data_IF_827829099398
#
_entry.id   IF_827829099398
#
_cell.length_a   1.000
_cell.length_b   1.000
_cell.length_c   1.000
_cell.angle_alpha   90.00
_cell.angle_beta   90.00
_cell.angle_gamma   90.00
#
_symmetry.space_group_name_H-M   'P 1'
#
loop_
_entity.id
_entity.type
_entity.pdbx_description
1 polymer ?
#
# COMPACT_ATOMS: atom_id res chain seq x y z
N UNK A 1 -13.11 -12.17 45.67
CA UNK A 1 -12.55 -11.57 44.55
C UNK A 1 -14.14 -12.24 43.30
N UNK A 2 -14.71 -10.82 43.64
CA UNK A 2 -16.07 -11.35 42.57
C UNK A 2 -15.13 -10.81 40.94
N UNK A 3 -15.56 -12.28 40.24
CA UNK A 3 -15.96 -12.49 38.87
C UNK A 3 -16.34 -10.85 37.88
N UNK A 4 -15.92 -10.23 37.35
CA UNK A 4 -16.32 -8.70 36.92
C UNK A 4 -16.69 -9.22 35.62
N UNK A 5 -18.10 -10.45 35.00
CA UNK A 5 -18.35 -10.71 33.83
C UNK A 5 -18.51 -9.65 33.48
N UNK A 6 -18.32 -8.60 32.71
CA UNK A 6 -17.96 -7.73 31.77
C UNK A 6 -19.31 -8.09 30.80
N UNK A 7 -20.64 -7.38 30.72
CA UNK A 7 -22.04 -7.81 29.67
C UNK A 7 -21.17 -7.03 28.73
N UNK A 8 -20.18 -7.71 27.71
CA UNK A 8 -19.83 -7.08 26.35
C UNK A 8 -21.19 -6.21 25.62
N UNK A 9 -21.27 -5.52 25.10
CA UNK A 9 -22.29 -4.84 24.82
C UNK A 9 -22.16 -5.38 23.27
N UNK A 10 -23.79 -5.56 22.72
CA UNK A 10 -23.82 -6.27 21.51
C UNK A 10 -23.50 -6.16 20.21
N UNK A 11 -22.98 -4.62 20.06
CA UNK A 11 -22.37 -4.45 19.12
C UNK A 11 -20.76 -4.76 18.86
N UNK A 12 -20.22 -4.61 20.16
CA UNK A 12 -19.09 -5.49 20.53
C UNK A 12 -19.05 -6.81 20.12
N UNK A 13 -19.97 -7.70 20.52
CA UNK A 13 -20.01 -9.15 20.50
C UNK A 13 -20.02 -8.82 18.63
N UNK A 14 -20.75 -8.41 18.20
CA UNK A 14 -21.30 -8.69 16.57
C UNK A 14 -19.83 -7.98 16.01
N UNK A 15 -19.57 -6.91 16.59
CA UNK A 15 -17.23 -6.84 15.83
C UNK A 15 -17.15 -7.88 16.24
N UNK A 16 -16.81 -8.50 17.00
CA UNK A 16 -15.85 -9.78 17.43
C UNK A 16 -16.46 -10.87 16.75
N UNK A 17 -17.57 -11.07 16.28
CA UNK A 17 -18.16 -11.94 16.03
C UNK A 17 -17.62 -11.87 14.47
N UNK A 18 -17.44 -10.78 14.13
CA UNK A 18 -17.06 -10.27 12.37
C UNK A 18 -15.26 -10.78 12.30
N UNK A 19 -14.66 -10.30 13.27
CA UNK A 19 -13.15 -10.18 13.33
C UNK A 19 -13.00 -11.65 12.99
N UNK A 20 -13.82 -12.44 14.04
CA UNK A 20 -13.68 -13.91 14.55
C UNK A 20 -14.10 -15.38 13.19
N UNK A 21 -14.97 -14.40 12.39
CA UNK A 21 -15.10 -15.41 10.97
C UNK A 21 -14.12 -14.86 10.14
N UNK A 22 -13.72 -13.54 9.64
CA UNK A 22 -13.29 -13.76 9.05
C UNK A 22 -11.62 -14.37 9.31
N UNK A 23 -10.93 -14.51 10.85
CA UNK A 23 -9.84 -15.27 10.80
C UNK A 23 -10.24 -16.04 10.95
N UNK A 24 -10.93 -16.89 11.34
CA UNK A 24 -11.40 -18.41 11.36
C UNK A 24 -11.44 -18.98 9.66
N UNK A 25 -12.31 -18.31 9.11
CA UNK A 25 -12.22 -18.14 7.31
C UNK A 25 -10.70 -18.01 6.53
N UNK A 26 -9.97 -17.09 7.08
CA UNK A 26 -8.68 -16.69 5.77
C UNK A 26 -7.36 -17.04 7.05
N UNK A 27 -7.54 -17.53 8.15
CA UNK A 27 -5.59 -17.74 8.48
C UNK A 27 -5.54 -18.48 8.22
N UNK A 28 -6.59 -19.92 8.15
CA UNK A 28 -5.99 -21.29 7.45
C UNK A 28 -5.83 -21.10 5.92
N UNK A 29 -6.62 -20.23 5.22
CA UNK A 29 -5.91 -20.61 3.90
C UNK A 29 -5.07 -19.62 3.59
N UNK A 30 -4.44 -18.52 4.60
CA UNK A 30 -3.21 -17.50 4.50
C UNK A 30 -2.70 -19.01 4.87
N UNK A 31 -2.46 -19.41 5.64
CA UNK A 31 -1.27 -20.68 6.42
C UNK A 31 -1.22 -21.85 5.23
N UNK A 32 -2.22 -21.97 3.96
CA UNK A 32 -2.14 -22.66 2.82
C UNK A 32 -1.58 -22.29 2.07
N UNK A 33 -2.04 -21.13 1.88
CA UNK A 33 -1.64 -20.39 0.46
C UNK A 33 0.24 -19.82 1.06
N UNK A 34 0.66 -20.10 2.07
CA UNK A 34 2.11 -19.75 2.56
C UNK A 34 3.11 -19.72 1.64
N UNK A 35 3.21 -18.33 0.72
CA UNK A 35 4.30 -18.27 0.20
C UNK A 35 6.00 -19.12 0.40
N UNK A 36 6.47 -20.17 -0.49
CA UNK A 36 7.77 -20.64 -0.69
C UNK A 36 8.47 -20.22 -2.28
N UNK A 37 8.78 -18.91 -1.72
CA UNK A 37 9.64 -18.59 -2.82
C UNK A 37 10.87 -19.22 -3.24
N UNK A 38 11.21 -19.23 -4.85
CA UNK A 38 12.30 -20.01 -5.10
C UNK A 38 13.54 -18.76 -5.11
N UNK A 39 14.61 -19.34 -3.80
CA UNK A 39 15.69 -18.24 -4.28
C UNK A 39 16.81 -18.68 -4.96
N UNK A 40 16.52 -19.59 -5.98
CA UNK A 40 17.67 -20.08 -7.01
C UNK A 40 18.50 -18.90 -7.85
N UNK A 41 17.73 -17.55 -7.86
CA UNK A 41 18.02 -16.76 -9.01
C UNK A 41 18.55 -15.61 -8.04
N UNK A 42 18.43 -15.83 -6.74
CA UNK A 42 18.84 -14.54 -5.90
C UNK A 42 20.37 -14.25 -5.88
N UNK A 43 21.15 -13.26 -6.28
CA UNK A 43 22.89 -12.89 -6.05
C UNK A 43 22.91 -12.18 -4.60
N UNK A 44 23.67 -12.15 -3.75
CA UNK A 44 23.77 -11.51 -2.91
C UNK A 44 24.30 -9.90 -2.47
N UNK A 45 23.45 -9.47 -1.53
CA UNK A 45 23.61 -8.30 -1.00
C UNK A 45 24.62 -7.39 -0.52
N UNK A 46 25.65 -6.70 -0.60
CA UNK A 46 26.81 -6.37 0.32
C UNK A 46 27.35 -5.71 0.09
N UNK A 47 27.47 -4.83 1.32
CA UNK A 47 28.05 -3.75 1.38
C UNK A 47 29.35 -3.18 1.47
N UNK A 48 30.05 -2.48 0.48
CA UNK A 48 31.58 -2.27 0.20
C UNK A 48 31.58 -0.89 0.39
N UNK A 49 33.09 -0.37 0.68
CA UNK A 49 33.85 0.96 0.76
C UNK A 49 34.64 1.12 -0.75
N UNK A 50 34.12 1.76 -1.25
CA UNK A 50 34.43 1.98 -2.53
C UNK A 50 35.69 2.98 -2.67
N UNK A 51 36.96 2.22 -3.78
CA UNK A 51 38.07 3.73 -3.70
C UNK A 51 38.33 3.66 -5.33
N UNK A 52 39.46 4.54 -5.61
CA UNK A 52 40.18 3.82 -7.23
C UNK A 52 38.70 4.46 -7.95
N UNK A 53 37.67 5.13 -7.56
CA UNK A 53 36.56 5.20 -8.74
C UNK A 53 36.85 6.03 -10.13
N UNK A 54 36.86 5.39 -11.02
CA UNK A 54 37.10 5.66 -12.37
C UNK A 54 35.90 5.72 -13.37
N UNK A 55 35.79 6.65 -14.12
CA UNK A 55 34.87 6.90 -15.35
C UNK A 55 35.85 6.96 -16.81
N UNK A 56 35.18 5.87 -17.88
CA UNK A 56 35.83 6.20 -19.04
C UNK A 56 34.57 5.71 -19.53
N UNK A 57 34.54 6.33 -20.91
CA UNK A 57 33.64 6.05 -22.02
C UNK A 57 33.47 5.17 -22.28
N UNK A 58 32.67 3.59 -22.90
CA UNK A 58 32.05 2.98 -22.33
C UNK A 58 32.29 2.08 -24.04
N UNK A 59 32.82 1.10 -24.05
CA UNK A 59 32.96 0.62 -25.92
C UNK A 59 31.56 0.40 -26.50
N UNK A 60 30.98 0.53 -27.37
CA UNK A 60 29.88 0.12 -28.02
C UNK A 60 28.72 0.76 -27.69
N UNK A 61 28.54 2.09 -26.77
CA UNK A 61 27.46 2.54 -26.69
C UNK A 61 27.36 3.65 -26.73
N UNK A 62 26.77 4.54 -27.58
CA UNK A 62 26.28 5.64 -28.13
C UNK A 62 25.77 6.94 -27.46
N UNK A 63 25.36 6.84 -26.02
CA UNK A 63 25.12 7.40 -24.64
C UNK A 63 26.48 8.24 -24.42
N UNK A 64 26.43 9.00 -24.07
CA UNK A 64 27.35 10.32 -23.23
C UNK A 64 27.05 9.84 -21.86
N UNK A 65 27.27 8.35 -21.64
CA UNK A 65 27.27 8.15 -20.15
C UNK A 65 28.06 7.32 -19.86
N UNK A 66 29.02 7.76 -19.43
CA UNK A 66 30.33 6.46 -18.88
C UNK A 66 30.27 5.38 -18.30
N UNK A 67 30.87 4.11 -18.39
CA UNK A 67 30.89 3.47 -17.62
C UNK A 67 32.53 3.72 -16.56
N UNK A 68 32.14 2.81 -15.60
CA UNK A 68 33.26 2.88 -14.45
C UNK A 68 33.16 1.99 -13.90
N UNK A 69 34.89 1.95 -13.32
CA UNK A 69 35.21 0.73 -12.48
C UNK A 69 35.53 0.92 -11.07
N UNK A 70 35.53 0.48 -10.07
CA UNK A 70 35.85 0.70 -8.54
C UNK A 70 36.44 -0.67 -8.14
N UNK A 71 37.80 0.08 -6.23
CA UNK A 71 37.36 -0.95 -5.76
C UNK A 71 36.85 -0.59 -4.63
N UNK A 72 36.32 -2.19 -4.62
CA UNK A 72 35.26 -2.15 -3.49
C UNK A 72 35.67 -2.92 -2.65
N UNK A 73 36.28 -2.38 -0.56
CA UNK A 73 36.55 -3.13 0.35
C UNK A 73 35.34 -3.60 0.83
N UNK A 74 35.10 -4.75 1.12
CA UNK A 74 33.56 -5.76 1.59
C UNK A 74 34.37 -5.72 2.67
N UNK A 75 32.72 -5.97 3.86
CA UNK A 75 32.81 -6.05 5.46
C UNK A 75 34.01 -6.73 5.80
N UNK A 76 34.55 -8.00 5.22
CA UNK A 76 35.25 -8.85 5.58
C UNK A 76 36.86 -8.59 4.98
N UNK A 77 36.85 -7.40 4.69
CA UNK A 77 37.88 -6.90 4.15
C UNK A 77 38.68 -7.62 2.79
N UNK A 78 37.96 -8.25 2.20
CA UNK A 78 38.32 -8.56 0.72
C UNK A 78 38.13 -7.74 -0.24
N UNK A 79 39.20 -7.13 -1.19
CA UNK A 79 38.89 -6.51 -2.24
C UNK A 79 38.22 -6.93 -3.54
N UNK A 80 37.62 -6.75 -4.08
CA UNK A 80 36.85 -6.77 -5.09
C UNK A 80 36.84 -5.20 -6.23
N UNK A 81 36.24 -5.87 -7.57
CA UNK A 81 36.40 -5.10 -8.82
C UNK A 81 34.82 -4.74 -9.03
N UNK A 82 34.27 -4.03 -9.09
CA UNK A 82 33.01 -2.89 -8.90
C UNK A 82 32.54 -2.52 -9.80
N UNK A 83 31.85 -2.73 -10.89
CA UNK A 83 30.85 -2.71 -12.12
C UNK A 83 30.36 -1.22 -11.77
N UNK A 84 30.78 0.03 -12.31
CA UNK A 84 29.80 1.36 -11.98
C UNK A 84 29.46 1.20 -13.36
N UNK A 85 28.10 1.05 -13.68
CA UNK A 85 27.05 1.45 -14.57
C UNK A 85 26.26 2.59 -14.34
N UNK A 86 25.39 2.62 -15.53
CA UNK A 86 24.38 4.34 -15.24
C UNK A 86 24.11 4.83 -14.35
N UNK A 87 23.57 3.86 -13.43
CA UNK A 87 22.63 4.12 -12.36
C UNK A 87 24.02 4.93 -11.18
N UNK A 88 25.24 4.59 -11.08
CA UNK A 88 26.25 4.95 -10.43
C UNK A 88 26.73 6.12 -11.14
N UNK A 89 26.78 6.85 -12.30
CA UNK A 89 27.38 7.86 -12.50
C UNK A 89 26.34 9.14 -12.03
N UNK A 90 24.82 8.75 -12.78
CA UNK A 90 23.64 9.75 -12.06
C UNK A 90 23.30 9.79 -10.64
N UNK A 91 24.22 8.87 -9.48
CA UNK A 91 24.12 8.64 -8.40
C UNK A 91 25.55 9.58 -7.63
N UNK A 92 25.92 9.86 -8.54
CA UNK A 92 27.86 10.22 -8.15
C UNK A 92 28.85 9.79 -7.15
N UNK A 93 28.65 8.49 -7.39
CA UNK A 93 29.41 8.04 -7.00
C UNK A 93 30.80 8.30 -7.12
N UNK A 94 31.64 8.27 -5.69
CA UNK A 94 32.72 8.60 -5.35
C UNK A 94 33.85 7.81 -4.92
N UNK A 95 35.32 8.12 -4.94
CA UNK A 95 36.23 7.19 -3.47
C UNK A 95 35.11 7.67 -1.74
N UNK A 96 35.99 6.48 -1.32
CA UNK A 96 34.95 6.29 -0.24
C UNK A 96 33.88 6.57 0.06
N UNK A 97 32.94 6.19 -0.88
CA UNK A 97 31.39 5.88 -0.40
C UNK A 97 31.64 4.61 -0.49
N UNK A 98 30.15 4.24 1.01
CA UNK A 98 30.17 3.08 1.61
C UNK A 98 28.26 2.78 -0.22
N UNK A 99 28.70 1.50 -0.74
CA UNK A 99 28.05 1.05 -1.60
C UNK A 99 27.47 0.07 -1.39
N UNK A 100 26.13 -0.33 -1.51
CA UNK A 100 25.71 -1.57 -1.67
C UNK A 100 25.83 -2.47 -2.97
N UNK A 101 26.57 -3.67 -3.09
CA UNK A 101 27.26 -4.30 -4.62
C UNK A 101 26.24 -5.11 -4.31
N UNK A 102 25.70 -5.40 -5.43
CA UNK A 102 25.14 -6.60 -5.90
C UNK A 102 26.07 -7.83 -6.33
N UNK A 103 26.66 -8.99 -6.02
CA UNK A 103 27.04 -10.20 -6.34
C UNK A 103 26.23 -11.25 -7.13
N UNK A 104 26.53 -11.50 -8.94
CA UNK A 104 26.09 -12.33 -9.01
C UNK A 104 27.30 -13.26 -9.61
N UNK A 105 26.64 -14.60 -9.90
CA UNK A 105 27.50 -15.54 -10.14
C UNK A 105 27.47 -15.64 -11.82
N UNK A 106 28.84 -15.27 -12.53
CA UNK A 106 28.69 -15.88 -14.49
C UNK A 106 29.51 -16.86 -14.39
N UNK A 107 28.87 -17.75 -15.27
CA UNK A 107 29.31 -18.76 -15.54
C UNK A 107 31.02 -18.76 -16.36
N UNK A 108 31.00 -17.58 -16.50
CA UNK A 108 32.40 -17.28 -17.54
C UNK A 108 33.65 -16.06 -16.85
N UNK A 109 32.88 -15.24 -15.96
CA UNK A 109 33.65 -14.25 -15.35
C UNK A 109 34.19 -14.83 -13.66
N UNK A 110 33.49 -15.77 -13.55
CA UNK A 110 33.20 -15.75 -11.57
C UNK A 110 32.42 -14.85 -10.93
N UNK A 111 32.69 -14.37 -9.93
CA UNK A 111 31.63 -13.49 -8.92
C UNK A 111 31.96 -12.17 -9.21
N UNK A 112 30.75 -11.62 -10.24
CA UNK A 112 30.96 -10.48 -10.54
C UNK A 112 30.04 -9.26 -9.79
N UNK A 113 30.54 -8.02 -9.58
CA UNK A 113 30.09 -7.41 -8.54
C UNK A 113 29.60 -6.03 -9.45
N UNK A 114 28.37 -5.60 -8.81
CA UNK A 114 27.90 -4.39 -9.57
C UNK A 114 27.40 -3.58 -8.89
N UNK A 115 27.59 -2.09 -9.42
CA UNK A 115 26.80 -1.22 -8.46
C UNK A 115 25.41 -1.08 -7.89
N UNK A 116 25.26 -1.22 -7.15
CA UNK A 116 23.16 -1.07 -6.51
C UNK A 116 23.06 0.07 -6.17
N UNK A 117 23.44 0.46 -5.25
CA UNK A 117 23.05 1.64 -4.59
C UNK A 117 24.00 2.38 -3.58
N UNK A 118 23.87 3.74 -2.89
CA UNK A 118 24.30 4.00 -1.61
C UNK A 118 23.74 2.97 -0.52
N UNK A 119 24.78 2.60 0.46
CA UNK A 119 24.55 2.57 1.59
C UNK A 119 23.65 3.22 2.55
N UNK A 120 22.74 3.42 2.30
CA UNK A 120 21.34 4.56 3.07
C UNK A 120 21.00 3.87 4.47
N UNK A 121 21.94 2.64 4.95
CA UNK A 121 20.59 1.86 5.90
C UNK A 121 20.71 2.89 7.23
N UNK A 122 21.79 3.67 7.97
CA UNK A 122 21.62 4.00 9.05
C UNK A 122 20.77 5.34 8.88
N UNK A 123 20.98 5.94 7.90
CA UNK A 123 20.39 6.99 7.65
C UNK A 123 19.19 6.94 7.11
N UNK A 124 18.49 6.03 6.89
CA UNK A 124 16.71 5.66 6.62
C UNK A 124 16.45 5.22 7.95
N UNK A 125 17.10 4.49 8.73
CA UNK A 125 16.65 4.05 10.09
C UNK A 125 16.55 5.39 10.78
N UNK A 126 17.88 6.43 11.25
CA UNK A 126 17.60 7.35 11.90
C UNK A 126 16.21 8.42 11.76
N UNK A 127 16.34 8.81 10.39
CA UNK A 127 14.94 9.84 9.59
C UNK A 127 13.62 8.63 10.20
N UNK A 128 13.99 7.71 9.95
CA UNK A 128 12.30 6.58 10.67
C UNK A 128 11.94 6.76 11.82
N UNK A 129 13.26 6.85 12.97
CA UNK A 129 13.44 7.08 13.85
C UNK A 129 12.25 8.63 14.52
N UNK A 130 12.84 9.65 13.70
CA UNK A 130 12.88 11.12 14.34
C UNK A 130 11.38 10.93 13.84
N UNK A 131 10.88 10.46 12.35
CA UNK A 131 9.30 10.66 11.94
C UNK A 131 8.25 10.10 13.13
N UNK A 132 8.92 8.90 13.52
CA UNK A 132 8.06 7.90 14.62
C UNK A 132 7.61 8.60 15.95
N UNK A 133 8.87 9.12 16.38
CA UNK A 133 8.62 10.06 17.28
C UNK A 133 8.34 10.89 16.93
N UNK A 134 7.87 12.23 16.38
CA UNK A 134 7.22 13.30 15.92
C UNK A 134 5.66 12.93 15.94
N UNK A 135 5.79 11.48 15.50
CA UNK A 135 3.78 11.09 15.30
C UNK A 135 3.56 10.84 16.73
N UNK A 136 4.64 9.71 17.55
CA UNK A 136 3.80 9.52 18.89
C UNK A 136 3.84 11.18 19.50
N UNK A 137 4.88 12.32 19.62
CA UNK A 137 4.64 13.43 20.18
C UNK A 137 3.00 13.99 19.68
N UNK A 138 2.80 13.97 18.56
CA UNK A 138 1.58 14.78 18.13
C UNK A 138 0.67 13.97 18.81
N UNK A 139 0.29 12.70 17.93
CA UNK A 139 -1.28 12.07 18.27
C UNK A 139 -1.09 10.50 19.59
N UNK A 140 -0.13 10.70 20.32
CA UNK A 140 0.06 9.97 21.48
C UNK A 140 -0.24 8.53 21.40
N UNK A 141 -1.01 7.90 22.63
CA UNK A 141 -1.68 6.70 22.55
C UNK A 141 -1.92 6.44 21.28
N UNK A 142 -3.42 6.78 20.51
CA UNK A 142 -3.65 6.49 19.54
C UNK A 142 -2.47 6.15 18.32
N UNK A 143 -1.24 7.48 18.50
CA UNK A 143 -0.22 6.96 17.20
C UNK A 143 0.64 5.31 17.39
N UNK A 144 0.99 5.08 18.80
CA UNK A 144 1.23 3.79 18.88
C UNK A 144 0.45 3.04 18.25
N UNK A 145 -1.09 2.73 18.51
CA UNK A 145 -1.50 1.63 17.72
C UNK A 145 -1.20 1.84 16.40
N UNK A 146 -1.19 2.79 15.96
CA UNK A 146 -1.55 3.38 14.25
C UNK A 146 0.04 2.66 13.73
N UNK A 147 0.92 3.31 14.36
CA UNK A 147 2.21 2.80 13.69
C UNK A 147 2.16 1.09 13.60
N UNK A 148 1.95 1.01 14.96
CA UNK A 148 2.46 -1.19 15.16
C UNK A 148 1.16 -1.49 13.81
N UNK A 149 0.09 -1.43 13.89
CA UNK A 149 -0.89 -1.47 12.54
C UNK A 149 -0.19 -1.57 11.40
N UNK A 150 0.43 -0.18 11.02
CA UNK A 150 1.22 0.02 9.68
C UNK A 150 2.77 -0.43 9.25
N UNK A 151 3.32 -0.94 10.82
CA UNK A 151 4.35 -1.98 10.89
C UNK A 151 3.87 -3.71 10.50
N UNK A 152 2.86 -3.99 11.18
CA UNK A 152 2.53 -5.48 11.02
C UNK A 152 1.94 -5.52 9.73
N UNK A 153 1.02 -4.32 8.65
CA UNK A 153 0.42 -4.14 7.60
C UNK A 153 1.65 -4.66 6.45
N UNK A 154 2.72 -4.21 6.70
CA UNK A 154 3.82 -3.79 5.86
C UNK A 154 4.43 -5.37 5.99
N UNK A 155 4.71 -5.50 6.89
CA UNK A 155 5.49 -7.04 7.43
C UNK A 155 4.20 -8.25 6.79
N UNK A 156 3.29 -7.92 6.52
CA UNK A 156 2.21 -9.08 6.59
C UNK A 156 2.02 -8.56 4.64
N UNK A 157 2.05 -7.62 4.12
CA UNK A 157 2.35 -7.75 2.44
C UNK A 157 3.81 -7.60 2.07
N UNK A 158 4.75 -7.75 2.86
CA UNK A 158 5.92 -7.96 1.97
C UNK A 158 6.01 -9.83 2.25
N UNK A 159 5.53 -10.25 3.12
CA UNK A 159 5.92 -12.06 3.22
C UNK A 159 4.53 -12.43 2.52
N UNK A 160 3.49 -12.00 2.87
CA UNK A 160 2.34 -12.81 2.26
C UNK A 160 1.74 -12.45 0.99
N UNK A 161 1.96 -11.09 0.43
CA UNK A 161 1.47 -10.69 -0.69
C UNK A 161 2.23 -10.76 -1.89
N UNK A 162 3.17 -10.31 -1.48
CA UNK A 162 4.72 -9.79 -2.27
C UNK A 162 5.43 -11.29 -2.71
N UNK A 163 5.49 -11.70 -1.37
CA UNK A 163 6.05 -13.48 -1.82
C UNK A 163 5.05 -14.18 -2.15
N UNK A 164 3.97 -13.79 -2.59
CA UNK A 164 2.85 -14.89 -2.80
C UNK A 164 3.34 -15.00 -4.35
N UNK A 165 2.89 -13.09 -4.93
CA UNK A 165 2.95 -13.19 -6.18
C UNK A 165 4.53 -13.57 -6.95
N UNK A 166 5.53 -13.07 -6.23
CA UNK A 166 6.51 -13.91 -6.52
C UNK A 166 6.94 -15.36 -6.46
N UNK A 167 5.98 -15.87 -5.73
CA UNK A 167 5.69 -17.63 -5.93
C UNK A 167 5.14 -17.93 -6.94
N UNK A 168 4.60 -16.98 -8.10
CA UNK A 168 3.90 -17.52 -9.50
C UNK A 168 2.51 -17.63 -8.64
N UNK A 169 1.52 -16.97 -7.53
CA UNK A 169 0.44 -17.04 -7.42
C UNK A 169 -0.26 -15.88 -8.13
N UNK A 170 -2.01 -16.16 -8.15
CA UNK A 170 -2.45 -15.11 -8.75
C UNK A 170 -2.47 -13.56 -7.68
N UNK A 171 -2.18 -12.73 -8.45
CA UNK A 171 -1.92 -11.18 -7.99
C UNK A 171 -3.06 -10.79 -7.15
N UNK A 172 -4.49 -11.25 -7.70
CA UNK A 172 -5.51 -10.81 -7.59
C UNK A 172 -5.91 -10.94 -6.22
N UNK A 173 -5.78 -12.49 -5.95
CA UNK A 173 -5.91 -13.82 -5.18
C UNK A 173 -5.61 -13.12 -3.61
N UNK A 174 -3.91 -13.10 -3.93
CA UNK A 174 -3.20 -12.61 -2.71
C UNK A 174 -3.81 -11.30 -2.76
N UNK A 175 -3.85 -10.61 -3.04
CA UNK A 175 -4.02 -9.13 -2.50
C UNK A 175 -5.45 -8.72 -2.08
N UNK A 176 -6.61 -9.46 -2.86
CA UNK A 176 -7.84 -9.80 -2.18
C UNK A 176 -7.89 -10.45 -0.83
N UNK A 177 -7.46 -11.21 -0.19
CA UNK A 177 -6.76 -11.53 0.83
C UNK A 177 -5.87 -10.70 2.05
N UNK A 178 -5.15 -10.19 1.39
CA UNK A 178 -4.35 -9.44 1.96
C UNK A 178 -5.35 -7.82 2.33
N UNK A 179 -6.36 -7.57 1.55
CA UNK A 179 -7.04 -6.15 1.93
C UNK A 179 -7.68 -6.66 3.09
N UNK A 180 -8.83 -7.72 2.91
CA UNK A 180 -9.33 -7.97 3.94
C UNK A 180 -8.90 -8.24 5.41
N UNK A 181 -7.57 -9.14 5.49
CA UNK A 181 -6.91 -9.25 6.42
C UNK A 181 -6.41 -7.83 7.19
N UNK A 182 -5.44 -7.07 5.99
CA UNK A 182 -4.91 -5.52 6.69
C UNK A 182 -6.31 -4.94 7.39
N UNK A 183 -7.14 -4.65 6.48
CA UNK A 183 -8.71 -3.84 6.70
C UNK A 183 -8.83 -4.09 8.12
N UNK A 184 -9.23 -5.75 8.29
CA UNK A 184 -10.21 -5.72 9.93
C UNK A 184 -8.86 -5.40 10.85
N UNK A 185 -7.17 -5.96 10.67
CA UNK A 185 -6.36 -5.81 11.66
C UNK A 185 -6.20 -4.18 12.12
N UNK A 186 -6.11 -3.56 10.79
CA UNK A 186 -5.64 -2.15 11.08
C UNK A 186 -7.07 -1.43 11.98
N UNK A 187 -8.05 -1.31 11.29
CA UNK A 187 -9.37 -1.27 11.58
C UNK A 187 -9.93 -1.15 13.07
N UNK A 188 -9.95 -2.45 13.43
CA UNK A 188 -10.14 -3.04 15.12
C UNK A 188 -9.06 -2.75 15.74
N UNK A 189 -7.87 -3.04 14.94
CA UNK A 189 -7.08 -2.82 16.73
C UNK A 189 -6.83 -1.28 16.85
N UNK A 190 -7.06 -0.11 15.80
CA UNK A 190 -6.78 1.55 15.83
C UNK A 190 -8.48 1.55 16.11
N UNK A 191 -8.97 0.97 15.92
CA UNK A 191 -10.19 1.76 16.18
C UNK A 191 -11.31 1.50 17.18
N UNK A 192 -10.84 0.04 17.80
CA UNK A 192 -11.65 -0.92 18.49
C UNK A 192 -12.51 -1.74 18.18
N UNK A 193 -13.20 -2.78 18.69
CA UNK A 193 -14.09 -3.27 18.55
C UNK A 193 -15.66 -3.19 18.75
N UNK A 194 -16.40 -1.79 17.82
CA UNK A 194 -17.51 -1.24 18.06
C UNK A 194 -18.23 -1.40 16.72
N UNK A 195 -19.91 -0.75 16.77
CA UNK A 195 -20.49 -0.81 16.00
C UNK A 195 -19.82 -0.15 14.92
N UNK A 196 -19.23 1.51 14.81
CA UNK A 196 -18.67 2.61 14.19
C UNK A 196 -18.09 1.63 13.37
N UNK A 197 -17.16 0.95 14.24
CA UNK A 197 -15.63 0.47 13.74
C UNK A 197 -16.44 -0.97 12.15
N UNK A 198 -17.10 -1.55 12.76
CA UNK A 198 -17.90 -2.30 11.88
C UNK A 198 -18.46 -1.22 10.80
N UNK A 199 -18.92 -0.55 10.94
CA UNK A 199 -19.75 0.03 9.71
C UNK A 199 -19.15 0.79 8.95
N UNK A 200 -17.84 1.53 9.30
CA UNK A 200 -16.90 1.69 8.44
C UNK A 200 -15.95 0.59 7.60
N UNK A 201 -15.42 -0.64 8.39
CA UNK A 201 -15.21 -1.78 7.82
C UNK A 201 -16.25 -1.85 6.78
N UNK A 202 -17.34 -2.25 6.79
CA UNK A 202 -18.38 -2.71 5.49
C UNK A 202 -18.33 -1.80 4.65
N UNK A 203 -18.23 -0.55 4.53
CA UNK A 203 -17.97 0.42 3.59
C UNK A 203 -17.21 0.40 2.56
N UNK A 204 -16.28 0.53 3.55
CA UNK A 204 -14.25 0.02 3.00
C UNK A 204 -14.16 -1.18 1.98
N UNK A 205 -15.40 -2.41 2.30
CA UNK A 205 -15.11 -3.32 1.74
C UNK A 205 -15.92 -3.17 0.61
N UNK A 206 -16.92 -2.92 0.65
CA UNK A 206 -17.99 -2.26 -0.32
C UNK A 206 -16.98 -1.36 -1.60
N UNK A 207 -16.88 0.05 -0.98
CA UNK A 207 -15.66 0.33 -1.93
C UNK A 207 -14.66 -0.34 -2.64
N UNK A 208 -13.95 -1.18 -1.76
CA UNK A 208 -13.00 -2.02 -2.73
C UNK A 208 -13.59 -2.60 -3.42
N UNK A 209 -14.77 -3.69 -3.12
CA UNK A 209 -14.85 -4.48 -4.46
C UNK A 209 -15.28 -3.77 -5.75
N UNK A 210 -15.76 -2.70 -5.23
CA UNK A 210 -16.77 -2.08 -6.62
C UNK A 210 -15.38 -1.25 -7.10
N UNK A 211 -14.22 -0.74 -6.74
CA UNK A 211 -13.13 -0.14 -7.24
C UNK A 211 -12.70 -1.20 -7.61
N UNK A 212 -12.16 -2.25 -7.68
CA UNK A 212 -11.78 -3.93 -8.24
C UNK A 212 -12.92 -3.90 -9.74
N UNK A 213 -14.23 -4.79 -9.10
CA UNK A 213 -14.93 -4.29 -10.34
C UNK A 213 -14.77 -3.66 -11.37
N UNK A 214 -15.02 -2.11 -10.74
CA UNK A 214 -14.57 -1.09 -12.49
C UNK A 214 -13.31 -1.35 -12.77
N UNK A 215 -12.50 -1.41 -12.36
CA UNK A 215 -11.07 -1.47 -12.43
C UNK A 215 -10.71 -2.87 -13.73
N UNK A 216 -11.38 -3.84 -12.99
CA UNK A 216 -11.19 -5.11 -14.10
C UNK A 216 -11.88 -5.18 -14.88
N UNK A 217 -13.37 -4.71 -15.19
CA UNK A 217 -14.09 -3.91 -16.59
C UNK A 217 -13.36 -2.79 -17.32
N UNK A 218 -12.73 -1.86 -16.78
CA UNK A 218 -11.78 -0.75 -17.53
C UNK A 218 -10.74 -1.63 -18.60
N UNK A 219 -9.80 -2.47 -17.72
CA UNK A 219 -8.73 -2.60 -17.99
C UNK A 219 -9.29 -3.85 -19.17
N UNK A 220 -10.19 -4.73 -19.04
CA UNK A 220 -10.56 -5.46 -19.87
C UNK A 220 -10.70 -4.63 -21.08
N UNK A 221 -11.87 -3.50 -20.95
CA UNK A 221 -12.60 -3.40 -22.54
C UNK A 221 -11.41 -2.28 -22.84
N UNK A 222 -10.33 -1.47 -22.36
CA UNK A 222 -9.45 -1.06 -23.01
C UNK A 222 -8.18 -1.63 -23.03
N UNK A 223 -8.20 -2.88 -23.26
CA UNK A 223 -7.12 -4.23 -23.36
C UNK A 223 -5.82 -3.15 -23.26
N UNK A 224 -5.60 -3.32 -21.44
CA UNK A 224 -4.45 -2.28 -21.36
C UNK A 224 -3.22 -3.81 -21.10
N UNK A 225 -2.26 -3.15 -21.37
CA UNK A 225 -0.89 -3.29 -21.29
C UNK A 225 -0.26 -3.71 -19.88
N UNK A 226 1.29 -3.91 -20.03
CA UNK A 226 1.61 -3.37 -18.77
C UNK A 226 1.74 -2.53 -18.46
N UNK A 227 2.00 -1.85 -17.43
CA UNK A 227 1.98 -0.17 -16.88
C UNK A 227 3.18 0.24 -17.23
N UNK A 228 4.08 -0.46 -16.37
CA UNK A 228 5.85 -0.06 -16.57
C UNK A 228 6.52 -0.83 -16.72
N UNK A 229 7.88 0.22 -16.87
CA UNK A 229 9.14 -0.69 -17.14
C UNK A 229 9.48 -2.16 -16.31
N UNK A 230 8.86 -1.85 -14.91
CA UNK A 230 9.23 -2.66 -13.89
C UNK A 230 8.22 -3.89 -14.48
N UNK A 231 6.79 -3.72 -14.17
CA UNK A 231 5.98 -4.51 -14.49
C UNK A 231 6.60 -5.42 -16.15
N UNK A 232 7.01 -4.65 -16.84
CA UNK A 232 7.74 -5.25 -18.67
C UNK A 232 8.23 -6.51 -17.95
N UNK A 233 9.65 -5.79 -17.06
CA UNK A 233 10.79 -6.45 -16.41
C UNK A 233 10.59 -8.05 -16.03
N UNK A 234 9.54 -8.31 -15.28
CA UNK A 234 8.71 -9.44 -14.77
C UNK A 234 8.23 -10.56 -15.99
N UNK A 235 8.39 -10.11 -17.49
CA UNK A 235 8.34 -11.07 -18.32
C UNK A 235 8.91 -11.37 -19.06
N UNK A 236 10.41 -11.23 -18.25
CA UNK A 236 11.64 -11.56 -18.78
C UNK A 236 12.35 -13.08 -17.65
N UNK A 237 11.14 -12.78 -16.31
CA UNK A 237 11.04 -13.99 -15.57
C UNK A 237 10.86 -15.02 -16.36
N UNK A 238 10.63 -16.38 -15.30
CA UNK A 238 10.35 -17.78 -15.65
C UNK A 238 8.42 -17.65 -14.96
N UNK A 239 8.34 -16.55 -14.47
CA UNK A 239 7.01 -16.05 -13.51
C UNK A 239 5.95 -15.75 -14.38
N UNK A 240 4.79 -17.02 -14.70
CA UNK A 240 3.51 -16.65 -15.65
C UNK A 240 2.70 -15.72 -14.60
N UNK A 241 3.48 -14.40 -14.69
CA UNK A 241 2.17 -13.56 -13.57
C UNK A 241 1.24 -12.59 -14.96
N UNK A 242 0.06 -12.70 -14.67
CA UNK A 242 -0.89 -11.60 -15.07
C UNK A 242 -0.60 -9.76 -15.02
N UNK A 243 0.21 -9.68 -15.63
CA UNK A 243 0.74 -8.01 -15.55
C UNK A 243 -0.94 -7.30 -15.54
N UNK A 244 -2.12 -7.81 -15.98
CA UNK A 244 -3.18 -6.31 -15.98
C UNK A 244 -3.78 -6.74 -14.17
N UNK A 245 -3.90 -7.97 -13.86
CA UNK A 245 -4.19 -8.21 -12.27
C UNK A 245 -2.88 -8.00 -11.46
N UNK A 246 -1.94 -7.69 -11.94
CA UNK A 246 -0.80 -6.87 -10.63
C UNK A 246 -1.15 -5.96 -10.76
N UNK A 247 -1.28 -4.97 -12.00
CA UNK A 247 -1.64 -3.37 -11.77
C UNK A 247 -2.98 -2.98 -11.07
N UNK A 248 -3.74 -3.82 -11.25
CA UNK A 248 -5.19 -3.87 -10.45
C UNK A 248 -5.02 -4.17 -8.78
N UNK A 249 -4.39 -5.27 -8.78
CA UNK A 249 -3.72 -5.05 -7.04
C UNK A 249 -3.05 -3.95 -6.42
N UNK A 250 -2.04 -3.25 -7.25
CA UNK A 250 -1.18 -2.31 -6.72
C UNK A 250 -2.31 -1.31 -6.61
N UNK A 251 -3.35 -0.76 -7.67
CA UNK A 251 -4.72 -0.08 -7.15
C UNK A 251 -5.61 0.04 -5.99
N UNK A 252 -5.73 -1.37 -5.75
CA UNK A 252 -6.50 -1.55 -4.72
C UNK A 252 -5.45 -1.40 -3.18
N UNK A 253 -4.16 -1.63 -3.34
CA UNK A 253 -3.38 -1.23 -2.37
C UNK A 253 -3.09 0.09 -2.05
N UNK A 254 -3.12 0.88 -3.11
CA UNK A 254 -3.04 2.13 -2.55
C UNK A 254 -4.16 2.97 -3.05
N UNK A 255 -5.52 2.28 -2.60
CA UNK A 255 -7.00 2.82 -2.33
C UNK A 255 -7.23 2.83 -0.88
N UNK A 256 -6.67 1.54 -0.31
CA UNK A 256 -6.82 0.97 0.96
C UNK A 256 -6.82 2.47 1.93
N UNK A 257 -6.38 2.85 2.36
CA UNK A 257 -6.01 4.10 3.13
C UNK A 257 -7.23 5.02 2.82
N UNK A 258 -7.07 5.43 1.76
CA UNK A 258 -8.29 6.60 1.54
C UNK A 258 -9.53 6.13 1.34
N UNK A 259 -10.14 4.65 1.22
CA UNK A 259 -11.34 3.86 1.13
C UNK A 259 -11.83 3.94 2.57
N UNK A 260 -10.79 4.15 3.93
CA UNK A 260 -10.77 3.74 4.99
C UNK A 260 -10.85 4.92 5.62
N UNK A 261 -10.18 5.90 5.03
CA UNK A 261 -10.65 7.44 6.06
C UNK A 261 -11.84 7.81 6.06
N UNK A 262 -12.53 7.94 4.81
CA UNK A 262 -13.51 8.32 3.97
C UNK A 262 -14.72 7.28 4.83
N UNK A 263 -14.76 6.12 4.70
CA UNK A 263 -15.77 5.21 5.60
C UNK A 263 -15.48 5.61 7.29
N UNK A 264 -14.39 5.91 7.84
CA UNK A 264 -14.17 5.94 9.27
C UNK A 264 -15.03 7.40 10.01
N UNK A 265 -14.70 8.50 8.72
CA UNK A 265 -14.90 9.83 9.23
C UNK A 265 -16.63 9.73 8.86
N UNK A 266 -17.40 8.84 7.56
CA UNK A 266 -18.53 8.99 7.31
C UNK A 266 -19.36 7.90 8.65
N UNK A 267 -19.23 7.02 8.87
CA UNK A 267 -19.08 6.34 10.31
C UNK A 267 -19.38 6.94 11.41
N UNK A 268 -18.28 8.33 11.31
CA UNK A 268 -18.27 9.13 13.11
C UNK A 268 -19.58 9.76 12.55
N UNK A 269 -19.59 10.39 11.77
CA UNK A 269 -20.38 11.44 11.49
C UNK A 269 -22.03 10.81 11.55
N UNK A 270 -22.17 9.66 11.36
CA UNK A 270 -23.56 8.98 11.52
C UNK A 270 -23.97 8.54 12.67
N UNK A 271 -23.04 8.11 13.72
CA UNK A 271 -22.68 7.52 14.91
C UNK A 271 -22.91 9.10 15.97
N UNK A 272 -22.29 10.31 15.51
CA UNK A 272 -22.28 11.76 16.38
C UNK A 272 -24.01 12.00 16.18
N UNK A 273 -24.55 11.80 15.47
CA UNK A 273 -25.83 12.15 15.27
C UNK A 273 -27.17 11.19 15.98
N UNK A 274 -26.66 10.39 16.11
CA UNK A 274 -27.73 9.27 16.92
C UNK A 274 -27.32 9.00 18.29
N UNK A 275 -27.91 9.45 19.17
CA UNK A 275 -28.53 9.96 20.49
C UNK A 275 -28.83 8.84 20.68
N UNK A 276 -28.45 8.03 22.37
CA UNK A 276 -28.92 6.69 22.37
C UNK A 276 -30.51 6.69 23.03
N UNK A 277 -31.13 7.55 23.50
CA UNK A 277 -32.06 7.79 23.70
C UNK A 277 -33.46 8.67 22.78
N UNK A 278 -32.74 8.82 21.48
CA UNK A 278 -33.83 9.42 20.68
C UNK A 278 -34.09 8.95 19.96
N UNK A 279 -35.50 8.76 19.12
CA UNK A 279 -35.35 8.18 17.68
C UNK A 279 -34.27 8.77 16.31
N UNK A 280 -33.73 8.25 15.38
CA UNK A 280 -33.10 8.60 14.55
C UNK A 280 -34.02 9.12 13.85
N UNK A 281 -33.39 10.58 13.41
CA UNK A 281 -34.08 11.62 12.50
C UNK A 281 -33.85 11.35 11.19
N UNK A 282 -33.78 10.39 10.47
CA UNK A 282 -33.48 9.44 9.35
C UNK A 282 -32.93 10.71 8.18
N UNK A 283 -34.32 11.56 8.05
CA UNK A 283 -34.21 12.95 7.11
C UNK A 283 -33.63 13.67 7.41
N UNK A 284 -32.84 14.42 8.90
CA UNK A 284 -31.52 15.29 9.04
C UNK A 284 -30.51 14.71 8.90
N UNK A 285 -30.07 13.27 9.37
CA UNK A 285 -29.06 12.66 9.35
C UNK A 285 -28.28 11.85 7.91
N UNK A 286 -29.29 11.50 7.12
CA UNK A 286 -28.57 11.03 5.81
C UNK A 286 -28.27 12.46 4.90
N UNK A 287 -28.91 13.50 4.75
CA UNK A 287 -28.47 14.68 4.19
C UNK A 287 -27.16 15.28 4.72
N UNK A 288 -26.88 15.35 6.05
CA UNK A 288 -25.90 16.01 6.89
C UNK A 288 -24.52 14.85 6.59
N UNK A 289 -24.88 13.49 6.78
CA UNK A 289 -23.47 12.60 6.52
C UNK A 289 -23.42 12.64 5.07
N UNK A 290 -24.49 12.84 3.79
CA UNK A 290 -23.75 12.65 2.48
C UNK A 290 -22.87 14.02 2.30
N UNK A 291 -23.63 15.19 2.97
CA UNK A 291 -22.70 16.27 2.43
C UNK A 291 -21.44 16.07 3.25
N UNK A 292 -21.29 15.95 4.39
CA UNK A 292 -19.90 15.49 4.85
C UNK A 292 -19.11 14.58 4.04
N UNK A 293 -19.72 13.53 3.69
CA UNK A 293 -19.15 12.59 2.55
C UNK A 293 -18.56 13.31 1.31
N UNK A 294 -19.43 13.90 0.66
CA UNK A 294 -19.13 14.73 -0.41
C UNK A 294 -17.82 15.29 -0.32
N UNK A 295 -17.44 16.17 0.95
CA UNK A 295 -15.99 16.89 0.87
C UNK A 295 -15.61 16.25 1.02
N UNK A 296 -15.28 14.97 1.72
CA UNK A 296 -14.15 14.14 2.14
C UNK A 296 -13.94 13.26 0.45
N UNK A 297 -15.40 12.78 0.02
CA UNK A 297 -14.96 11.77 -1.59
C UNK A 297 -14.36 13.30 -2.35
N UNK A 298 -14.54 14.74 -2.65
CA UNK A 298 -13.80 15.89 -3.26
C UNK A 298 -12.36 15.88 -2.92
N UNK A 299 -11.86 16.30 -1.21
CA UNK A 299 -10.89 15.87 -1.05
C UNK A 299 -9.50 14.59 -1.94
N UNK A 300 -10.48 13.71 -1.83
CA UNK A 300 -10.11 12.60 -1.40
C UNK A 300 -9.57 12.37 -3.44
N UNK A 301 -10.53 12.76 -3.70
CA UNK A 301 -10.31 12.50 -5.72
C UNK A 301 -9.43 13.55 -6.18
N UNK A 302 -9.22 14.58 -5.34
CA UNK A 302 -7.96 15.52 -5.60
C UNK A 302 -6.47 14.89 -5.30
N UNK A 303 -6.56 14.13 -4.43
CA UNK A 303 -5.52 13.34 -3.86
C UNK A 303 -4.98 12.60 -4.60
N UNK A 304 -5.80 11.56 -5.05
CA UNK A 304 -5.12 10.72 -6.56
C UNK A 304 -4.88 11.40 -7.73
N UNK A 305 -5.81 12.44 -8.01
CA UNK A 305 -5.16 12.74 -9.23
C UNK A 305 -3.90 13.61 -9.26
N UNK A 306 -3.88 14.48 -8.00
CA UNK A 306 -2.22 14.65 -7.82
C UNK A 306 -0.77 13.92 -7.49
N UNK A 307 -1.50 12.84 -7.09
CA UNK A 307 -0.67 11.53 -6.53
C UNK A 307 0.23 10.82 -8.29
N UNK A 308 -1.39 10.68 -8.93
CA UNK A 308 -1.01 9.86 -10.31
C UNK A 308 -0.31 10.58 -11.01
N UNK A 309 -0.26 12.33 -11.21
CA UNK A 309 0.14 13.35 -12.08
C UNK A 309 2.24 13.56 -11.43
N UNK A 310 2.30 13.57 -9.76
CA UNK A 310 3.15 13.77 -9.55
C UNK A 310 4.37 12.10 -9.47
N UNK A 311 3.32 10.89 -9.72
CA UNK A 311 4.54 9.86 -9.69
C UNK A 311 4.79 9.74 -11.46
N UNK A 312 3.88 10.28 -12.19
CA UNK A 312 3.96 10.26 -13.48
C UNK A 312 4.57 11.82 -14.38
N UNK A 313 5.39 12.53 -13.27
CA UNK A 313 5.72 13.85 -13.61
C UNK A 313 6.88 13.87 -14.87
N UNK A 314 8.04 12.75 -14.60
CA UNK A 314 8.70 12.38 -15.84
C UNK A 314 8.46 11.81 -16.89
N UNK A 315 7.53 11.27 -16.91
CA UNK A 315 6.94 11.18 -18.59
C UNK A 315 5.76 12.30 -19.01
N UNK A 316 5.07 12.95 -18.48
CA UNK A 316 4.74 14.49 -18.50
C UNK A 316 5.84 15.31 -19.37
N UNK A 317 6.93 15.56 -18.21
CA UNK A 317 8.04 16.49 -18.79
C UNK A 317 8.82 15.83 -20.41
N UNK A 318 9.05 14.25 -20.49
CA UNK A 318 9.50 13.71 -21.58
C UNK A 318 8.03 13.94 -22.87
N UNK A 319 7.20 13.41 -22.73
CA UNK A 319 6.27 13.51 -23.25
C UNK A 319 5.93 15.17 -24.12
N UNK A 320 6.53 16.41 -23.29
CA UNK A 320 6.18 17.86 -23.60
C UNK A 320 7.89 17.87 -24.19
N UNK A 321 8.59 17.53 -24.13
CA UNK A 321 10.02 17.47 -24.68
C UNK A 321 10.00 17.24 -25.91
N UNK A 322 9.65 16.00 -26.13
CA UNK A 322 9.02 15.21 -27.40
C UNK A 322 8.04 16.20 -28.57
N UNK A 323 7.61 16.65 -28.25
CA UNK A 323 6.10 17.49 -28.99
C UNK A 323 5.35 16.69 -29.41
N UNK A 324 5.31 15.44 -28.29
CA UNK A 324 4.36 14.32 -28.07
C UNK A 324 2.39 15.12 -28.20
N UNK A 325 1.78 14.43 -29.08
CA UNK A 325 0.54 14.99 -29.14
C UNK A 325 -0.19 14.45 -27.87
N UNK A 326 -0.88 15.33 -27.15
CA UNK A 326 -1.87 14.66 -25.48
C UNK A 326 -2.56 13.84 -25.65
N UNK A 327 -3.07 13.77 -27.63
CA UNK A 327 -4.12 12.28 -27.62
C UNK A 327 -3.19 11.06 -27.78
N UNK A 328 -2.26 11.08 -28.19
CA UNK A 328 -1.25 10.52 -28.40
C UNK A 328 -0.54 9.74 -27.17
N UNK A 329 -0.10 10.61 -26.16
CA UNK A 329 0.44 10.68 -24.62
C UNK A 329 -0.35 10.04 -24.13
N UNK A 330 -1.71 9.91 -23.58
CA UNK A 330 -2.95 9.84 -22.99
C UNK A 330 -3.54 8.08 -23.55
N UNK A 331 -2.90 7.56 -24.71
CA UNK A 331 -3.67 6.59 -25.18
C UNK A 331 -2.01 5.44 -24.83
N UNK A 332 -0.84 6.03 -24.44
CA UNK A 332 0.29 5.09 -24.09
C UNK A 332 0.01 4.26 -22.31
N UNK A 333 -0.16 2.84 -22.86
CA UNK A 333 -0.26 2.28 -21.97
C UNK A 333 0.16 2.34 -20.51
N UNK A 334 1.47 2.61 -20.05
CA UNK A 334 1.82 3.64 -18.95
C UNK A 334 0.46 4.63 -18.48
N UNK A 335 0.20 5.82 -19.26
CA UNK A 335 -0.55 6.09 -18.80
C UNK A 335 -2.32 6.16 -18.94
N UNK A 336 -2.59 5.76 -19.74
CA UNK A 336 -4.06 4.80 -19.84
C UNK A 336 -4.15 3.55 -18.54
N UNK A 337 -3.15 3.35 -18.60
CA UNK A 337 -3.66 2.27 -17.18
C UNK A 337 -3.54 3.10 -15.87
N UNK A 338 -2.64 4.06 -15.69
CA UNK A 338 -2.78 4.81 -14.27
C UNK A 338 -4.04 5.69 -13.99
N UNK A 339 -4.32 5.94 -15.38
CA UNK A 339 -5.88 6.58 -15.45
C UNK A 339 -6.72 5.63 -15.33
N UNK A 340 -7.06 4.36 -15.88
CA UNK A 340 -8.01 3.98 -15.52
C UNK A 340 -7.85 3.26 -14.04
N UNK A 341 -7.04 3.48 -13.43
CA UNK A 341 -6.67 3.22 -12.29
C UNK A 341 -7.09 4.47 -11.02
N UNK A 342 -6.86 5.14 -11.54
CA UNK A 342 -7.57 6.66 -11.33
C UNK A 342 -8.98 6.50 -10.68
N UNK A 343 -9.36 6.39 -12.02
CA UNK A 343 -11.03 6.39 -12.48
C UNK A 343 -11.88 4.93 -12.11
N UNK A 344 -10.92 4.04 -11.74
CA UNK A 344 -11.71 2.65 -10.70
C UNK A 344 -11.53 3.09 -9.45
N UNK A 345 -11.14 4.14 -8.77
CA UNK A 345 -10.62 4.49 -7.45
C UNK A 345 -11.63 5.31 -7.31
N UNK A 346 -11.36 6.36 -8.26
CA UNK A 346 -13.22 7.42 -7.74
C UNK A 346 -13.84 6.91 -7.90
N UNK A 347 -14.51 5.92 -8.59
CA UNK A 347 -15.78 5.07 -8.50
C UNK A 347 -16.11 4.27 -7.49
N UNK A 348 -14.92 3.88 -6.38
CA UNK A 348 -14.80 3.12 -5.00
C UNK A 348 -14.72 3.89 -3.96
N UNK A 349 -14.15 5.39 -4.57
CA UNK A 349 -14.24 6.04 -3.13
C UNK A 349 -15.92 6.91 -2.98
N UNK A 350 -16.28 7.33 -4.41
CA UNK A 350 -18.03 7.78 -4.42
C UNK A 350 -19.47 6.48 -3.70
N UNK A 351 -18.83 5.26 -4.11
CA UNK A 351 -19.53 3.75 -3.43
C UNK A 351 -19.43 3.70 -2.09
N UNK A 352 -17.94 4.49 -1.62
CA UNK A 352 -17.79 3.74 -0.08
C UNK A 352 -18.66 4.52 0.93
N UNK A 353 -19.04 5.59 0.37
CA UNK A 353 -19.47 7.16 1.26
C UNK A 353 -21.00 6.63 1.48
N UNK A 354 -22.17 6.48 0.24
CA UNK A 354 -23.38 5.87 0.79
C UNK A 354 -23.62 4.65 1.65
N UNK A 355 -22.25 3.13 0.69
CA UNK A 355 -22.41 2.18 1.78
C UNK A 355 -22.28 2.41 3.02
N UNK A 356 -20.82 3.00 3.28
CA UNK A 356 -20.80 3.63 4.73
C UNK A 356 -21.62 3.99 5.56
N UNK A 357 -22.56 4.77 5.21
CA UNK A 357 -23.82 5.23 5.68
C UNK A 357 -24.82 4.38 6.04
N UNK A 358 -25.52 3.92 5.03
CA UNK A 358 -26.11 2.67 5.09
C UNK A 358 -25.81 1.41 5.96
N UNK A 359 -24.38 0.82 6.25
CA UNK A 359 -23.94 0.02 7.48
C UNK A 359 -23.92 0.92 8.38
N UNK A 360 -23.39 2.29 8.80
CA UNK A 360 -23.89 3.00 9.99
C UNK A 360 -25.28 3.30 10.76
N UNK A 361 -26.54 3.72 9.54
CA UNK A 361 -27.85 3.44 10.02
C UNK A 361 -27.68 2.20 10.52
N UNK A 362 -28.14 1.04 9.80
CA UNK A 362 -28.50 0.05 10.38
C UNK A 362 -27.40 -0.67 11.99
N UNK A 363 -26.54 -0.52 11.74
CA UNK A 363 -25.47 -0.36 13.32
C UNK A 363 -26.33 0.27 14.40
N UNK A 364 -26.30 1.49 13.87
CA UNK A 364 -26.85 2.20 15.38
C UNK A 364 -28.13 2.18 15.71
N UNK A 365 -29.00 1.24 15.37
CA UNK A 365 -30.37 0.67 15.85
C UNK A 365 -30.27 0.17 17.03
N UNK A 366 -29.00 -1.21 16.99
CA UNK A 366 -28.37 -1.50 18.15
C UNK A 366 -28.12 -1.33 19.55
N UNK A 367 -28.95 -1.22 20.59
CA UNK A 367 -28.81 -0.34 21.68
C UNK A 367 -27.66 -0.82 21.92
N UNK A 368 -26.89 0.22 22.49
CA UNK A 368 -25.76 0.03 23.25
C UNK A 368 -26.00 0.47 25.11
N UNK A 369 -25.96 -0.99 26.10
CA UNK A 369 -26.51 -0.99 27.11
C UNK A 369 -25.50 -0.31 27.98
N UNK A 370 -24.83 0.62 27.50
CA UNK A 370 -23.63 1.53 28.40
C UNK A 370 -24.14 2.53 29.09
N UNK A 371 -25.63 2.58 29.44
CA UNK A 371 -26.14 3.95 29.73
C UNK A 371 -26.92 3.92 31.49
N UNK A 372 -26.97 2.67 31.62
CA UNK A 372 -27.46 2.78 32.77
C UNK A 372 -26.64 2.63 34.59
N UNK A 373 -25.74 3.11 34.51
CA UNK A 373 -24.78 3.47 35.76
C UNK A 373 -24.26 4.57 36.38
N UNK A 374 -25.05 5.70 35.76
CA UNK A 374 -25.36 7.21 36.58
C UNK A 374 -26.35 7.83 36.85
N UNK A 375 -26.53 6.87 38.12
CA UNK A 375 -27.78 7.33 39.64
C UNK A 375 -26.83 8.66 39.72
N UNK A 376 -28.35 9.60 40.07
CA UNK A 376 -27.82 10.97 40.40
C UNK A 376 -27.22 11.05 41.85
N UNK A 377 -26.02 11.67 41.69
CA UNK A 377 -25.52 12.14 42.86
C UNK A 377 -25.77 13.36 43.66
N UNK A 378 -27.26 13.13 44.74
CA UNK A 378 -27.43 13.91 45.42
C UNK A 378 -25.87 14.66 46.08
#
# INVERSE_FOLDING_TARGET
MKTVVTHLDYGTRLATAVVLVVAVALVPLVIALWPHPDKSMAGTYTSAVLSDVTYSDCDNVTDDVPCGEATGTLDNDKQVEVMLFRDAWFSHVTDSDRAIVYASESPDSGTVYTFHSHDRGIKLIASTFIIIALVLLVVRGKGIRAIASLLASAIFIWAFLIGGIAAGGSPLLYTTISIILVLTGVLFFTHGLTTKTLAAWGGTMCGAATAMAAGTLLSTWLRLGPADESASALTYTNLNIDLSTLSLSALLIALIGILNDIAAAQAATVFSHTAPDTRPQWKVIVPTALSVGRDHSASAIYTISFSVVGAGLAAFVLAHTYNQPLSAFLQTDTVSTTLTQMLAGVIGIIITMPATTVFALLLSRIPSTASSSRGPKH
#
